data_IF_901193310302
#
_entry.id   IF_901193310302
#
_cell.length_a   1.000
_cell.length_b   1.000
_cell.length_c   1.000
_cell.angle_alpha   90.00
_cell.angle_beta   90.00
_cell.angle_gamma   90.00
#
_symmetry.space_group_name_H-M   'P 1'
#
loop_
_entity.id
_entity.type
_entity.pdbx_description
1 polymer ?
#
# COMPACT_ATOMS: atom_id res chain seq x y z
N UNK A 1 -11.71 6.54 -10.04
CA UNK A 1 -12.25 6.22 -9.00
C UNK A 1 -12.02 8.57 -9.12
N UNK A 2 -13.11 8.74 -9.54
CA UNK A 2 -12.67 10.68 -9.39
C UNK A 2 -13.21 11.43 -7.90
N UNK A 3 -12.35 11.63 -7.50
CA UNK A 3 -12.44 12.51 -6.60
C UNK A 3 -13.19 13.85 -6.35
N UNK A 4 -14.56 14.41 -6.25
CA UNK A 4 -14.79 15.52 -5.90
C UNK A 4 -14.51 15.84 -4.62
N UNK A 5 -13.71 17.42 -4.68
CA UNK A 5 -13.46 17.98 -3.51
C UNK A 5 -14.23 18.02 -2.17
N UNK A 6 -15.62 18.29 -2.44
CA UNK A 6 -16.83 17.78 -1.35
C UNK A 6 -16.91 16.56 -0.81
N UNK A 7 -16.01 15.63 -1.69
CA UNK A 7 -16.14 14.28 -1.34
C UNK A 7 -15.47 13.80 -0.58
N UNK A 8 -13.84 14.15 -0.87
CA UNK A 8 -12.68 14.28 -0.41
C UNK A 8 -12.91 15.04 1.34
N UNK A 9 -13.41 15.95 1.26
CA UNK A 9 -13.28 16.95 2.45
C UNK A 9 -14.47 16.18 3.58
N UNK A 10 -15.76 15.77 3.01
CA UNK A 10 -16.77 14.84 3.78
C UNK A 10 -15.61 13.37 4.78
N UNK A 11 -15.06 12.54 3.50
CA UNK A 11 -14.45 11.71 4.02
C UNK A 11 -13.33 11.87 5.21
N UNK A 12 -12.38 12.68 5.07
CA UNK A 12 -11.90 13.68 6.38
C UNK A 12 -12.64 13.68 7.18
N UNK A 13 -13.18 14.20 7.53
CA UNK A 13 -14.16 14.43 8.08
C UNK A 13 -15.01 13.23 9.24
N UNK A 14 -15.60 12.39 8.53
CA UNK A 14 -15.74 10.79 8.81
C UNK A 14 -14.78 10.17 9.87
N UNK A 15 -13.47 9.88 8.91
CA UNK A 15 -12.31 9.91 9.31
C UNK A 15 -11.68 10.07 10.48
N UNK A 16 -11.64 11.46 10.74
CA UNK A 16 -11.48 12.22 12.11
C UNK A 16 -12.37 12.20 13.11
N UNK A 17 -13.97 11.96 12.47
CA UNK A 17 -14.97 11.81 13.38
C UNK A 17 -14.89 10.23 14.53
N UNK A 18 -14.75 9.09 13.53
CA UNK A 18 -14.16 7.30 13.50
C UNK A 18 -13.28 7.54 14.51
N UNK A 19 -12.29 7.98 13.87
CA UNK A 19 -10.51 7.50 14.73
C UNK A 19 -10.96 8.42 16.25
N UNK A 20 -11.22 9.56 16.86
CA UNK A 20 -11.98 9.96 17.62
C UNK A 20 -12.61 9.56 18.55
N UNK A 21 -13.41 8.49 18.01
CA UNK A 21 -14.45 8.24 18.87
C UNK A 21 -13.89 6.41 19.51
N UNK A 22 -12.56 6.21 18.79
CA UNK A 22 -11.69 5.14 19.39
C UNK A 22 -10.97 5.70 20.30
N UNK A 23 -10.75 7.01 20.87
CA UNK A 23 -9.50 7.95 21.34
C UNK A 23 -8.65 8.29 20.72
N UNK A 24 -8.15 8.11 19.76
CA UNK A 24 -7.02 8.67 19.13
C UNK A 24 -7.11 10.14 18.27
N UNK A 25 -6.31 10.70 19.29
CA UNK A 25 -5.60 12.29 18.41
C UNK A 25 -4.84 12.39 17.70
N UNK A 26 -5.11 13.19 16.46
CA UNK A 26 -4.52 13.65 15.43
C UNK A 26 -4.02 15.18 15.96
N UNK A 27 -2.12 15.01 16.28
CA UNK A 27 -1.35 16.75 17.20
C UNK A 27 -1.75 17.72 15.82
N UNK A 28 -1.47 18.54 15.79
CA UNK A 28 -1.89 19.78 15.26
C UNK A 28 -0.63 20.43 14.94
N UNK A 29 0.50 19.86 15.69
CA UNK A 29 1.85 20.35 15.98
C UNK A 29 2.51 19.28 16.33
N UNK A 30 2.42 18.27 15.43
CA UNK A 30 3.69 16.86 15.27
C UNK A 30 5.17 17.89 14.68
N UNK A 31 6.28 17.96 15.41
CA UNK A 31 7.64 18.61 15.64
C UNK A 31 8.36 17.51 14.61
N UNK A 32 8.08 17.25 12.57
CA UNK A 32 8.24 16.89 12.09
C UNK A 32 9.53 17.86 11.20
N UNK A 33 10.52 17.26 11.16
CA UNK A 33 11.44 18.12 10.36
C UNK A 33 11.56 18.34 8.92
N UNK A 34 11.76 19.31 8.12
CA UNK A 34 11.72 19.78 7.10
C UNK A 34 11.27 19.29 6.01
N UNK A 35 11.03 17.82 6.00
CA UNK A 35 10.59 16.43 4.76
C UNK A 35 9.68 15.68 5.51
N UNK A 36 8.84 16.25 6.54
CA UNK A 36 7.76 15.78 6.48
C UNK A 36 6.26 16.25 6.90
N UNK A 37 5.37 15.96 6.42
CA UNK A 37 3.93 16.65 6.41
C UNK A 37 3.42 15.58 7.59
N UNK A 38 3.01 16.13 8.35
CA UNK A 38 2.12 15.37 9.49
C UNK A 38 0.78 15.13 8.79
N UNK A 39 -0.16 14.25 9.31
CA UNK A 39 -1.15 13.79 9.08
C UNK A 39 -2.50 14.41 8.70
N UNK A 40 -2.24 15.89 10.26
CA UNK A 40 -3.17 16.60 10.37
C UNK A 40 -2.60 17.53 8.98
N UNK A 41 -1.82 17.93 8.37
CA UNK A 41 -1.18 19.04 7.71
C UNK A 41 -1.61 18.43 5.78
N UNK A 42 -1.72 17.11 5.73
CA UNK A 42 -2.20 16.39 4.76
C UNK A 42 -3.83 16.68 4.61
N UNK A 43 -4.22 16.68 6.07
CA UNK A 43 -6.12 16.53 5.86
C UNK A 43 -6.04 17.88 5.61
N UNK A 44 -5.59 18.46 6.29
CA UNK A 44 -5.77 20.51 6.01
C UNK A 44 -6.11 20.37 4.54
N UNK A 45 -4.78 20.60 3.97
CA UNK A 45 -4.38 20.33 2.30
C UNK A 45 -5.43 19.99 1.58
N UNK A 46 -5.95 18.55 1.78
CA UNK A 46 -6.67 18.13 0.67
C UNK A 46 -8.04 18.77 1.57
N UNK A 47 -8.59 19.62 2.51
CA UNK A 47 -9.59 19.98 2.95
C UNK A 47 -9.48 21.75 2.26
N UNK A 48 -8.83 22.19 2.25
CA UNK A 48 -8.66 23.72 1.99
C UNK A 48 -8.42 23.72 0.40
N UNK A 49 -7.59 22.72 -0.37
CA UNK A 49 -7.80 22.05 -1.87
C UNK A 49 -5.81 22.39 -1.82
N UNK A 50 -5.24 22.19 -2.64
CA UNK A 50 -3.91 22.50 -3.66
C UNK A 50 -3.95 23.59 -4.41
N UNK A 51 -3.32 24.67 -4.15
CA UNK A 51 -3.69 26.02 -4.63
C UNK A 51 -2.10 26.33 -5.20
N UNK A 52 -1.63 25.87 -6.67
CA UNK A 52 -0.31 26.00 -6.97
C UNK A 52 -0.12 25.15 -8.52
N UNK A 53 1.23 25.31 -9.57
CA UNK A 53 1.28 24.42 -10.30
C UNK A 53 1.31 23.13 -9.72
N UNK A 54 0.77 22.18 -10.57
CA UNK A 54 1.00 20.85 -10.01
C UNK A 54 2.24 19.55 -9.77
N UNK A 55 3.28 20.97 -10.97
CA UNK A 55 4.83 20.07 -10.64
C UNK A 55 5.20 20.49 -9.65
N UNK A 56 5.13 21.52 -8.93
CA UNK A 56 5.57 22.26 -7.71
C UNK A 56 5.17 21.50 -6.73
N UNK A 57 3.86 21.06 -6.60
CA UNK A 57 2.91 20.44 -5.16
C UNK A 57 3.11 18.93 -5.53
N UNK A 58 3.78 17.89 -6.60
CA UNK A 58 4.01 16.44 -6.82
C UNK A 58 3.87 15.66 -5.37
N UNK A 59 4.54 16.05 -4.58
CA UNK A 59 5.32 15.41 -3.21
C UNK A 59 3.99 15.40 -2.53
N UNK A 60 3.29 16.78 -2.52
CA UNK A 60 2.20 17.22 -1.29
C UNK A 60 0.64 16.75 -2.41
N UNK A 61 0.54 16.29 -3.24
CA UNK A 61 -0.21 15.58 -3.98
C UNK A 61 -0.32 14.09 -3.74
N UNK A 62 0.76 13.67 -3.41
CA UNK A 62 1.48 11.79 -3.56
C UNK A 62 1.36 12.05 -2.21
N UNK A 63 1.07 12.69 -1.10
CA UNK A 63 0.77 12.79 0.34
C UNK A 63 -0.19 12.99 0.47
N UNK A 64 -1.67 13.48 -0.12
CA UNK A 64 -2.94 13.98 -0.08
C UNK A 64 -4.01 12.42 -0.52
N UNK A 65 -3.22 11.72 -1.60
CA UNK A 65 -3.65 10.85 -2.29
C UNK A 65 -3.62 9.90 -1.40
N UNK A 66 -2.42 9.74 -1.12
CA UNK A 66 -2.46 8.28 -0.35
C UNK A 66 -3.21 8.04 1.15
N UNK A 67 -3.18 9.49 1.76
CA UNK A 67 -4.19 9.33 3.25
C UNK A 67 -5.42 9.68 2.73
N UNK A 68 -5.89 10.36 1.61
CA UNK A 68 -7.04 9.89 0.92
C UNK A 68 -7.74 8.89 1.13
N UNK A 69 -7.18 8.00 0.25
CA UNK A 69 -7.57 7.07 0.07
C UNK A 69 -7.94 5.88 1.20
N UNK A 70 -6.58 5.97 2.08
CA UNK A 70 -6.37 5.37 3.64
C UNK A 70 -7.58 5.34 4.62
N UNK A 71 -7.81 6.91 4.01
CA UNK A 71 -8.73 7.18 5.42
C UNK A 71 -10.09 7.08 4.69
N UNK A 72 -10.50 6.65 3.42
CA UNK A 72 -11.71 6.29 2.66
C UNK A 72 -11.89 4.59 3.11
N UNK A 73 -11.09 4.09 2.81
CA UNK A 73 -10.59 2.73 3.60
C UNK A 73 -10.51 2.39 5.11
N UNK A 74 -10.87 2.99 5.83
CA UNK A 74 -10.78 3.02 7.34
C UNK A 74 -12.18 3.22 7.71
N UNK A 75 -12.70 4.44 7.34
CA UNK A 75 -13.87 4.38 7.54
C UNK A 75 -15.37 3.99 6.96
N UNK A 76 -14.83 2.80 5.61
CA UNK A 76 -15.84 1.74 5.39
C UNK A 76 -15.80 0.63 5.80
N UNK A 77 -15.02 0.46 6.74
CA UNK A 77 -14.79 -0.69 7.26
C UNK A 77 -15.16 -0.49 8.62
N UNK A 78 -15.11 0.73 9.66
CA UNK A 78 -15.92 1.47 10.72
C UNK A 78 -16.36 0.50 11.22
N UNK A 79 -17.51 -0.08 10.76
CA UNK A 79 -18.27 -1.12 11.84
C UNK A 79 -17.99 -2.76 11.59
N UNK A 80 -16.88 -3.38 10.97
CA UNK A 80 -16.01 -4.61 11.04
C UNK A 80 -15.85 -5.34 11.82
N UNK A 81 -16.58 -5.90 12.39
CA UNK A 81 -16.15 -6.28 14.23
C UNK A 81 -14.87 -6.86 14.45
N UNK A 82 -13.82 -6.87 13.53
CA UNK A 82 -12.27 -6.72 13.84
C UNK A 82 -11.63 -5.46 13.57
N UNK A 83 -12.53 -4.61 13.52
CA UNK A 83 -12.01 -2.95 13.50
C UNK A 83 -10.62 -2.45 14.54
N UNK A 84 -11.08 -3.05 15.67
CA UNK A 84 -10.58 -2.43 17.18
C UNK A 84 -9.01 -3.17 16.60
N UNK A 85 -8.80 -4.15 15.97
CA UNK A 85 -7.20 -4.36 15.21
C UNK A 85 -6.17 -3.61 14.59
N UNK A 86 -7.10 -2.24 13.90
CA UNK A 86 -6.43 -1.65 13.56
C UNK A 86 -6.25 -0.52 13.97
N UNK A 87 -6.97 -0.45 15.37
CA UNK A 87 -6.40 1.14 16.42
C UNK A 87 -4.81 1.05 16.73
N UNK A 88 -4.01 0.30 17.01
CA UNK A 88 -2.38 0.58 17.32
C UNK A 88 -2.08 1.03 16.12
N UNK A 89 -2.42 0.72 14.91
CA UNK A 89 -2.00 1.28 13.64
C UNK A 89 -2.52 2.62 13.57
N UNK A 90 -3.73 2.65 13.50
CA UNK A 90 -4.34 4.50 13.23
C UNK A 90 -3.57 5.34 14.44
N UNK A 91 -3.49 4.82 15.48
CA UNK A 91 -2.63 5.73 16.79
C UNK A 91 -0.95 5.78 16.30
N UNK A 92 -0.60 5.10 15.88
CA UNK A 92 0.69 4.95 14.85
C UNK A 92 1.34 6.12 14.23
N UNK A 93 0.02 5.77 13.64
CA UNK A 93 0.14 7.00 12.28
C UNK A 93 -0.43 8.58 12.94
N UNK A 94 -1.18 8.43 13.65
CA UNK A 94 -1.52 10.00 13.94
C UNK A 94 -0.34 10.51 15.26
N UNK A 95 0.53 9.59 15.79
CA UNK A 95 1.49 10.36 16.30
C UNK A 95 2.50 10.49 15.60
N UNK A 96 2.50 9.79 14.20
CA UNK A 96 3.77 9.53 13.75
C UNK A 96 3.55 10.57 11.84
N UNK A 97 4.88 11.21 11.50
CA UNK A 97 5.08 11.51 10.18
C UNK A 97 5.07 10.52 8.92
N UNK A 98 4.10 11.10 8.19
CA UNK A 98 4.07 9.93 6.73
C UNK A 98 5.42 10.00 5.38
N UNK A 99 6.24 9.13 5.77
CA UNK A 99 6.95 9.25 4.72
C UNK A 99 6.63 8.35 3.30
N UNK A 100 5.99 9.22 2.40
CA UNK A 100 5.64 8.23 0.92
C UNK A 100 6.60 8.59 0.01
N UNK A 101 7.35 8.96 0.06
CA UNK A 101 8.23 9.03 -1.30
C UNK A 101 9.97 9.24 -0.81
N UNK A 102 10.01 9.74 0.06
CA UNK A 102 11.51 9.80 0.67
C UNK A 102 12.11 8.59 1.59
N UNK A 103 13.55 8.40 1.33
CA UNK A 103 13.69 7.89 3.01
C UNK A 103 13.74 8.22 4.04
N UNK A 104 12.50 7.91 5.12
CA UNK A 104 12.71 8.35 6.40
C UNK A 104 13.59 8.73 7.19
N UNK A 105 13.61 10.04 8.23
CA UNK A 105 15.29 9.60 9.02
C UNK A 105 15.40 8.41 9.70
N UNK A 106 16.37 7.92 10.26
CA UNK A 106 16.89 6.84 11.21
C UNK A 106 15.76 7.22 11.80
N UNK A 107 14.80 5.37 12.26
CA UNK A 107 13.93 5.33 13.47
C UNK A 107 12.69 5.68 13.39
N UNK A 108 12.49 6.39 12.17
CA UNK A 108 10.94 6.70 11.33
C UNK A 108 10.34 6.00 10.63
N UNK A 109 11.28 5.05 10.25
CA UNK A 109 10.63 3.90 8.83
C UNK A 109 9.78 3.12 9.07
N UNK A 110 9.54 2.78 10.19
CA UNK A 110 8.02 1.95 10.37
C UNK A 110 6.59 2.63 10.67
N UNK A 111 6.62 3.54 10.40
CA UNK A 111 5.16 4.37 10.52
C UNK A 111 4.72 4.28 8.63
N UNK A 112 5.83 4.02 7.79
CA UNK A 112 5.46 4.18 6.27
C UNK A 112 5.02 2.72 6.06
N UNK A 113 5.91 1.45 6.60
CA UNK A 113 6.16 0.29 6.70
C UNK A 113 4.27 -0.27 7.00
N UNK A 114 3.95 0.25 7.71
CA UNK A 114 2.82 -0.03 9.22
C UNK A 114 1.40 0.39 8.20
N UNK A 115 1.90 1.40 6.82
CA UNK A 115 0.61 2.35 6.36
C UNK A 115 0.28 1.48 5.13
N UNK A 116 1.02 0.08 4.79
CA UNK A 116 0.35 -0.58 3.92
C UNK A 116 -0.20 -1.71 4.47
N UNK A 117 0.21 -2.41 5.36
CA UNK A 117 -0.13 -3.34 6.07
C UNK A 117 -1.64 -2.77 6.60
N UNK A 118 -1.60 -1.82 7.48
CA UNK A 118 -3.01 -1.41 7.71
C UNK A 118 -4.08 -1.48 6.19
N UNK A 119 -3.49 -0.43 5.30
CA UNK A 119 -4.23 -0.76 3.67
C UNK A 119 -5.08 -1.71 3.35
N UNK A 120 -4.05 -2.88 3.59
CA UNK A 120 -4.58 -4.09 2.60
C UNK A 120 -5.27 -4.72 4.13
N UNK A 121 -5.57 -4.56 5.18
CA UNK A 121 -6.52 -4.95 5.92
C UNK A 121 -7.69 -4.70 5.86
N UNK A 122 -7.93 -3.32 5.97
CA UNK A 122 -9.18 -2.69 4.98
C UNK A 122 -9.43 -3.08 4.01
N UNK A 123 -8.71 -3.59 3.24
CA UNK A 123 -9.04 -4.18 1.80
C UNK A 123 -9.58 -5.85 2.45
N UNK A 124 -9.48 -6.21 2.51
CA UNK A 124 -9.68 -7.82 3.33
C UNK A 124 -11.02 -7.73 4.22
N UNK A 125 -10.65 -6.58 5.27
CA UNK A 125 -12.27 -6.22 5.86
C UNK A 125 -13.63 -5.75 4.76
N UNK A 126 -13.08 -4.93 3.55
CA UNK A 126 -14.13 -4.49 2.69
C UNK A 126 -14.46 -5.51 2.13
N UNK A 127 -14.08 -6.76 1.75
CA UNK A 127 -14.38 -8.16 1.51
C UNK A 127 -14.90 -9.04 2.53
N UNK A 128 -15.16 -8.41 3.39
CA UNK A 128 -16.42 -8.97 4.65
C UNK A 128 -15.16 -10.23 5.62
N UNK A 129 -14.02 -10.27 5.09
CA UNK A 129 -13.02 -11.12 5.65
C UNK A 129 -12.31 -10.96 7.12
N UNK A 130 -12.58 -11.59 8.06
CA UNK A 130 -11.57 -11.43 9.31
C UNK A 130 -10.27 -11.42 8.98
N UNK A 131 -9.58 -10.77 9.97
CA UNK A 131 -8.11 -10.87 10.06
C UNK A 131 -7.30 -10.79 11.07
N UNK A 132 -6.24 -11.23 11.08
CA UNK A 132 -5.21 -10.80 12.54
C UNK A 132 -4.32 -9.80 11.92
N UNK A 133 -3.77 -9.04 12.54
CA UNK A 133 -3.08 -7.96 12.03
C UNK A 133 -2.03 -7.82 12.93
N UNK A 134 -0.46 -8.29 12.57
CA UNK A 134 0.64 -7.94 13.59
C UNK A 134 0.70 -6.49 14.24
N UNK A 135 0.95 -6.84 15.55
CA UNK A 135 1.09 -5.32 16.39
C UNK A 135 2.24 -4.39 16.42
N UNK A 136 2.06 -2.67 15.37
CA UNK A 136 2.88 -2.22 14.80
C UNK A 136 3.94 -1.88 15.56
N UNK A 137 4.22 -1.75 16.80
CA UNK A 137 5.48 -2.09 17.61
C UNK A 137 5.52 -3.19 18.88
N UNK A 138 4.94 -4.10 18.67
CA UNK A 138 5.26 -5.28 19.65
C UNK A 138 4.86 -6.29 18.66
N UNK A 139 5.57 -6.43 17.82
CA UNK A 139 5.58 -7.44 16.97
C UNK A 139 6.65 -8.46 17.40
N UNK A 140 6.14 -10.02 17.42
CA UNK A 140 6.99 -11.26 17.84
C UNK A 140 7.46 -11.06 17.41
N UNK A 141 7.75 -10.99 15.62
CA UNK A 141 8.36 -11.88 14.98
C UNK A 141 7.70 -13.14 14.32
N UNK A 142 7.25 -13.85 14.43
CA UNK A 142 5.99 -14.79 14.89
C UNK A 142 5.11 -14.81 13.83
N UNK A 143 4.72 -13.76 13.22
CA UNK A 143 3.36 -13.50 12.20
C UNK A 143 3.51 -12.99 11.04
N UNK A 144 3.31 -13.37 9.77
CA UNK A 144 3.10 -12.19 8.84
C UNK A 144 2.55 -10.91 8.82
N UNK A 145 2.16 -9.90 8.35
CA UNK A 145 2.20 -8.56 8.45
C UNK A 145 0.55 -8.58 8.65
N UNK A 146 0.11 -9.58 7.78
CA UNK A 146 -1.62 -9.76 8.13
C UNK A 146 -1.98 -11.28 7.14
N UNK A 147 -2.64 -11.88 7.98
CA UNK A 147 -3.24 -12.78 7.59
C UNK A 147 -5.17 -12.97 7.72
N UNK A 148 -5.21 -13.24 6.54
CA UNK A 148 -6.78 -13.10 5.89
C UNK A 148 -7.17 -15.01 7.19
N UNK A 149 -8.17 -14.41 7.58
CA UNK A 149 -9.09 -15.21 8.37
C UNK A 149 -10.35 -16.08 7.58
N UNK A 150 -9.70 -17.28 6.75
CA UNK A 150 -11.13 -17.86 5.80
C UNK A 150 -11.86 -18.53 6.45
N UNK A 151 -12.69 -19.30 6.22
CA UNK A 151 -13.70 -20.56 6.51
C UNK A 151 -12.58 -21.65 6.77
N UNK A 152 -12.08 -22.07 5.52
CA UNK A 152 -11.04 -23.25 4.81
C UNK A 152 -9.83 -23.26 4.82
N UNK A 153 -9.13 -21.94 4.83
CA UNK A 153 -8.15 -21.74 5.09
C UNK A 153 -7.68 -20.46 5.32
N UNK A 154 -6.50 -20.01 6.18
CA UNK A 154 -6.11 -19.10 6.32
C UNK A 154 -4.98 -18.73 5.77
N UNK A 155 -4.85 -17.38 5.27
CA UNK A 155 -3.76 -16.94 4.30
C UNK A 155 -3.34 -15.60 4.78
N UNK A 156 -1.68 -16.14 4.50
CA UNK A 156 -0.68 -15.02 4.75
C UNK A 156 -0.41 -13.74 3.77
N UNK A 157 0.02 -12.51 3.99
CA UNK A 157 0.81 -11.50 3.56
C UNK A 157 1.74 -11.14 4.19
N UNK A 158 2.96 -11.29 3.32
CA UNK A 158 3.98 -11.17 4.24
C UNK A 158 4.29 -9.06 3.73
N UNK A 159 4.60 -8.09 3.86
CA UNK A 159 4.70 -6.74 3.31
C UNK A 159 5.92 -6.46 3.33
N UNK A 160 6.87 -5.90 2.17
CA UNK A 160 8.25 -5.48 2.40
C UNK A 160 7.75 -4.00 1.32
N UNK A 161 8.14 -3.24 2.56
CA UNK A 161 8.82 -2.08 1.48
C UNK A 161 9.99 -1.92 1.18
N UNK A 162 9.74 -1.58 -0.52
CA UNK A 162 11.35 -1.89 -1.20
C UNK A 162 12.00 0.02 -1.76
N UNK A 163 13.16 -0.07 -1.43
CA UNK A 163 13.57 1.49 -1.39
C UNK A 163 14.87 0.83 -2.44
N UNK A 164 15.50 0.17 -1.87
CA UNK A 164 17.28 -0.32 -2.65
C UNK A 164 16.78 -0.55 -3.67
N UNK A 165 17.76 0.14 -4.90
CA UNK A 165 17.77 -0.21 -6.71
C UNK A 165 18.35 -1.95 -6.33
N UNK A 166 18.83 -2.34 -5.49
CA UNK A 166 19.42 -3.63 -5.31
C UNK A 166 19.18 -4.50 -5.42
N UNK A 167 19.03 -5.77 -6.85
CA UNK A 167 18.33 -7.11 -6.73
C UNK A 167 18.66 -7.85 -5.47
N UNK A 168 19.72 -7.71 -4.85
CA UNK A 168 20.20 -9.17 -4.03
C UNK A 168 19.27 -8.40 -2.57
N UNK A 169 19.10 -7.29 -2.32
CA UNK A 169 17.95 -7.09 -1.04
C UNK A 169 16.79 -7.32 -1.58
N UNK A 170 15.85 -7.07 -2.89
CA UNK A 170 14.66 -7.55 -3.25
C UNK A 170 14.76 -9.19 -2.81
N UNK A 171 15.72 -9.91 -3.25
CA UNK A 171 16.45 -11.15 -2.66
C UNK A 171 16.16 -11.87 -1.21
N UNK A 172 16.55 -10.77 -0.21
CA UNK A 172 16.64 -10.48 1.01
C UNK A 172 14.98 -10.25 1.53
N UNK A 173 14.52 -9.70 0.47
CA UNK A 173 13.42 -8.75 1.19
C UNK A 173 12.50 -9.99 1.16
N UNK A 174 12.48 -10.75 -0.20
CA UNK A 174 11.45 -11.98 -0.35
C UNK A 174 12.15 -13.29 0.36
N UNK A 175 12.80 -13.63 0.67
CA UNK A 175 13.39 -14.84 1.55
C UNK A 175 13.16 -14.35 3.09
N UNK A 176 13.21 -13.24 3.91
CA UNK A 176 12.50 -12.47 5.02
C UNK A 176 11.13 -12.64 5.02
N UNK A 177 10.22 -12.70 4.02
CA UNK A 177 8.50 -12.58 4.03
C UNK A 177 8.22 -14.36 3.90
N UNK A 178 8.73 -15.39 3.26
CA UNK A 178 9.06 -16.55 3.30
C UNK A 178 9.20 -17.16 4.62
N UNK A 179 10.21 -15.91 5.50
CA UNK A 179 10.23 -16.90 6.65
C UNK A 179 9.09 -16.75 7.66
N UNK A 180 8.63 -15.50 7.36
CA UNK A 180 7.57 -14.70 8.25
C UNK A 180 6.40 -15.86 8.20
N UNK A 181 6.31 -15.92 6.54
CA UNK A 181 4.62 -17.08 6.48
C UNK A 181 4.97 -18.35 6.95
N UNK A 182 6.42 -18.87 6.27
CA UNK A 182 6.54 -20.21 7.31
C UNK A 182 6.37 -20.62 8.74
N UNK A 183 6.53 -19.28 9.74
CA UNK A 183 6.03 -19.60 11.21
C UNK A 183 4.68 -19.02 11.46
N UNK A 184 3.96 -18.86 10.52
CA UNK A 184 2.62 -18.15 10.95
C UNK A 184 1.66 -19.77 11.00
N UNK A 185 0.90 -19.72 11.50
CA UNK A 185 -0.80 -20.61 11.13
C UNK A 185 -1.54 -20.57 10.02
N UNK A 186 -0.90 -19.91 8.74
CA UNK A 186 -1.35 -19.72 7.81
C UNK A 186 -0.96 -20.98 6.90
N UNK A 187 -2.08 -21.10 5.60
CA UNK A 187 -1.77 -22.81 4.59
C UNK A 187 -0.98 -22.42 3.73
N UNK A 188 -1.15 -20.93 3.26
CA UNK A 188 -0.46 -20.75 1.86
C UNK A 188 -0.41 -18.87 2.27
N UNK A 189 0.41 -18.33 1.96
CA UNK A 189 0.83 -16.78 2.12
C UNK A 189 1.66 -16.32 0.82
N UNK A 190 1.20 -15.19 0.17
CA UNK A 190 2.26 -14.10 -0.83
C UNK A 190 3.37 -13.31 0.18
N UNK A 191 4.57 -13.09 -0.33
CA UNK A 191 4.90 -11.95 0.01
C UNK A 191 4.75 -10.80 -0.91
N UNK A 192 4.40 -9.71 -0.46
CA UNK A 192 4.02 -8.46 -0.68
C UNK A 192 5.18 -6.94 -0.61
N UNK A 193 5.68 -7.01 -2.12
CA UNK A 193 6.73 -5.62 -2.25
C UNK A 193 5.13 -4.31 -2.55
N UNK A 194 5.54 -3.54 -1.40
CA UNK A 194 5.49 -2.20 -1.44
C UNK A 194 6.49 -1.32 -2.85
N UNK A 195 6.35 -0.86 -3.29
CA UNK A 195 7.17 -0.40 -4.62
C UNK A 195 6.93 1.32 -4.85
N UNK A 196 5.82 1.61 -4.13
CA UNK A 196 5.85 3.52 -4.51
C UNK A 196 7.34 4.24 -3.98
N UNK A 197 7.59 3.70 -2.47
CA UNK A 197 9.19 4.85 -3.29
C UNK A 197 10.18 4.41 -4.22
N UNK A 198 9.85 3.36 -4.66
CA UNK A 198 10.63 3.20 -5.90
C UNK A 198 10.29 3.63 -7.66
N UNK A 199 8.82 4.02 -7.35
CA UNK A 199 8.51 4.03 -8.95
C UNK A 199 8.02 5.60 -8.39
N UNK A 200 8.55 6.46 -7.57
CA UNK A 200 8.12 7.57 -7.45
C UNK A 200 9.01 8.73 -8.22
N UNK A 201 9.94 8.49 -9.11
CA UNK A 201 11.20 8.69 -10.01
C UNK A 201 10.68 8.13 -11.19
N UNK A 202 10.01 7.20 -11.48
CA UNK A 202 10.06 6.31 -12.93
C UNK A 202 9.25 7.29 -13.76
N UNK A 203 8.97 8.29 -13.91
CA UNK A 203 8.54 9.62 -15.08
C UNK A 203 7.19 8.97 -15.22
N UNK A 204 6.20 8.93 -14.05
CA UNK A 204 4.65 8.83 -14.09
C UNK A 204 4.23 9.74 -14.02
N UNK A 205 4.99 10.64 -13.97
CA UNK A 205 4.30 11.84 -13.43
C UNK A 205 4.61 13.36 -14.90
N UNK A 206 3.36 13.25 -15.75
CA UNK A 206 3.96 14.10 -17.27
C UNK A 206 4.39 15.44 -16.39
N UNK A 207 5.50 16.04 -16.75
CA UNK A 207 6.08 17.03 -16.71
C UNK A 207 5.45 18.15 -17.50
N UNK A 208 4.89 19.54 -17.35
CA UNK A 208 4.12 20.27 -17.91
C UNK A 208 3.34 19.71 -18.96
N UNK A 209 2.47 18.36 -18.79
CA UNK A 209 1.40 18.05 -19.47
C UNK A 209 0.89 17.12 -18.53
N UNK A 210 -0.26 16.46 -19.68
CA UNK A 210 -0.67 15.42 -19.08
C UNK A 210 -1.00 14.24 -20.19
N UNK A 211 -1.22 12.98 -19.14
CA UNK A 211 -1.83 12.04 -20.00
C UNK A 211 -2.94 11.47 -20.75
N UNK A 212 -3.00 11.43 -22.14
CA UNK A 212 -4.81 11.33 -22.68
C UNK A 212 -5.65 10.20 -21.73
N UNK A 213 -5.05 9.20 -20.89
CA UNK A 213 -5.74 8.20 -20.28
C UNK A 213 -4.65 7.99 -19.07
N UNK A 214 -5.53 7.95 -18.20
CA UNK A 214 -4.79 7.43 -16.84
C UNK A 214 -4.06 6.19 -16.74
N UNK A 215 -4.72 5.25 -17.62
CA UNK A 215 -4.28 4.05 -18.03
C UNK A 215 -2.96 3.61 -18.39
N UNK A 216 -2.02 4.74 -19.28
CA UNK A 216 -0.85 4.97 -19.62
C UNK A 216 -0.13 4.90 -18.95
N UNK A 217 0.00 5.81 -17.30
CA UNK A 217 1.09 5.34 -16.26
C UNK A 217 0.81 4.36 -15.73
N UNK A 218 -0.24 4.22 -15.87
CA UNK A 218 -0.76 2.81 -14.66
C UNK A 218 0.01 1.21 -15.71
N UNK A 219 0.25 1.19 -16.56
CA UNK A 219 0.73 0.05 -17.40
C UNK A 219 1.96 0.18 -17.16
N UNK A 220 2.67 1.30 -17.48
CA UNK A 220 4.10 2.04 -17.48
C UNK A 220 4.11 1.28 -16.24
N UNK A 221 3.47 1.64 -14.63
CA UNK A 221 3.79 0.99 -13.44
C UNK A 221 3.77 -0.41 -13.32
N UNK A 222 2.95 -1.39 -13.48
CA UNK A 222 2.85 -2.83 -14.06
C UNK A 222 3.65 -3.34 -14.76
N UNK A 223 4.67 -2.58 -16.16
CA UNK A 223 5.69 -3.07 -16.35
C UNK A 223 6.97 -2.75 -15.57
N UNK A 224 7.09 -1.39 -14.87
CA UNK A 224 8.28 -1.52 -14.08
C UNK A 224 8.48 -2.53 -13.08
N UNK A 225 6.94 -2.52 -12.62
CA UNK A 225 7.30 -3.57 -11.36
C UNK A 225 7.49 -5.08 -11.95
N UNK A 226 7.00 -5.59 -12.75
CA UNK A 226 7.57 -6.90 -13.55
C UNK A 226 9.06 -6.92 -13.85
N UNK A 227 9.59 -5.78 -14.29
CA UNK A 227 10.46 -5.40 -14.53
C UNK A 227 11.70 -5.88 -13.67
N UNK A 228 11.59 -4.85 -12.21
CA UNK A 228 12.27 -5.46 -10.65
C UNK A 228 12.12 -6.52 -10.48
N UNK A 229 10.88 -7.48 -10.67
CA UNK A 229 10.90 -8.36 -9.77
C UNK A 229 11.47 -9.65 -10.78
N UNK A 230 11.38 -9.72 -12.15
CA UNK A 230 12.21 -10.34 -13.48
C UNK A 230 13.73 -10.07 -13.27
N UNK A 231 14.48 -8.97 -12.77
CA UNK A 231 15.71 -8.79 -12.33
C UNK A 231 16.42 -9.52 -11.64
N UNK A 232 15.39 -10.24 -10.33
CA UNK A 232 15.99 -10.72 -9.21
C UNK A 232 16.17 -12.24 -10.37
N UNK A 233 15.44 -12.49 -10.34
CA UNK A 233 15.30 -14.06 -10.84
C UNK A 233 16.26 -13.93 -12.38
N UNK A 234 16.98 -13.11 -13.06
CA UNK A 234 17.49 -13.12 -14.08
C UNK A 234 19.09 -12.98 -13.39
N UNK A 235 19.07 -12.15 -12.19
CA UNK A 235 20.20 -12.06 -11.84
C UNK A 235 21.01 -13.36 -10.71
N UNK A 236 20.51 -13.85 -9.83
CA UNK A 236 19.90 -14.79 -9.02
C UNK A 236 19.82 -16.47 -9.55
N UNK A 237 19.38 -16.61 -10.45
CA UNK A 237 19.30 -17.68 -11.79
C UNK A 237 17.54 -18.42 -10.84
N UNK A 238 17.20 -19.14 -12.16
CA UNK A 238 15.49 -19.64 -11.50
C UNK A 238 15.50 -20.99 -11.07
N UNK A 239 16.93 -21.80 -10.69
CA UNK A 239 17.14 -22.57 -9.52
C UNK A 239 17.44 -22.14 -8.41
N UNK A 240 18.00 -21.37 -8.14
CA UNK A 240 17.95 -20.66 -6.53
C UNK A 240 16.86 -20.04 -6.15
N UNK A 241 15.91 -19.28 -6.66
CA UNK A 241 14.74 -18.70 -6.97
C UNK A 241 13.86 -19.93 -6.42
N UNK A 242 13.29 -20.95 -7.61
CA UNK A 242 12.67 -22.16 -7.38
C UNK A 242 13.34 -22.84 -5.63
N UNK A 243 14.36 -22.96 -5.11
CA UNK A 243 14.50 -23.75 -4.01
C UNK A 243 14.19 -23.26 -3.19
N UNK A 244 13.99 -21.81 -2.97
CA UNK A 244 13.66 -20.77 -2.17
C UNK A 244 12.26 -21.31 -1.55
N UNK A 245 11.41 -21.51 -2.55
CA UNK A 245 9.79 -21.73 -2.33
C UNK A 245 9.70 -23.28 -2.30
N UNK A 246 10.65 -24.17 -2.51
CA UNK A 246 10.94 -25.64 -2.84
C UNK A 246 9.81 -26.11 -0.96
N UNK A 247 9.08 -26.40 -1.08
CA UNK A 247 7.97 -26.76 0.59
C UNK A 247 7.43 -25.66 0.95
N UNK A 248 7.47 -24.84 0.56
CA UNK A 248 7.07 -23.49 1.41
C UNK A 248 5.66 -23.17 1.02
N UNK A 249 5.32 -23.35 2.37
CA UNK A 249 3.83 -22.28 2.19
C UNK A 249 3.55 -20.94 1.26
N UNK A 250 4.77 -20.35 1.48
CA UNK A 250 4.68 -19.16 0.50
C UNK A 250 4.42 -19.23 -1.07
N UNK A 251 3.68 -19.13 -1.71
CA UNK A 251 3.42 -19.37 -3.50
C UNK A 251 5.07 -18.42 -3.92
N UNK A 252 5.18 -19.04 -5.12
CA UNK A 252 6.17 -18.52 -6.35
C UNK A 252 5.79 -17.62 -7.19
N UNK A 253 5.42 -16.55 -6.23
CA UNK A 253 4.76 -15.20 -7.03
C UNK A 253 5.21 -14.35 -5.67
N UNK A 254 5.47 -12.51 -6.31
CA UNK A 254 5.03 -11.72 -5.47
C UNK A 254 3.73 -11.21 -5.75
N UNK A 255 3.40 -10.52 -4.39
CA UNK A 255 2.07 -9.25 -5.12
C UNK A 255 3.15 -7.91 -5.24
N UNK A 256 3.30 -7.01 -6.34
CA UNK A 256 3.67 -5.51 -6.39
C UNK A 256 2.14 -4.73 -5.86
N UNK A 257 2.75 -4.02 -5.23
CA UNK A 257 1.86 -3.06 -4.87
C UNK A 257 2.17 -1.24 -4.86
N UNK A 258 1.78 -0.44 -5.76
CA UNK A 258 1.92 0.98 -5.69
C UNK A 258 1.12 1.61 -5.68
N UNK A 259 1.29 3.29 -5.00
CA UNK A 259 0.31 4.20 -5.46
C UNK A 259 1.08 5.96 -5.63
N UNK A 260 1.01 6.46 -7.00
CA UNK A 260 1.64 7.78 -7.14
C UNK A 260 0.54 8.01 -7.67
N UNK A 261 0.71 9.69 -7.66
CA UNK A 261 -0.44 10.76 -8.62
C UNK A 261 0.20 10.99 -9.91
N UNK A 262 -1.01 11.60 -10.51
CA UNK A 262 -0.35 11.43 -11.99
C UNK A 262 -1.45 12.39 -12.82
N UNK A 263 -0.62 13.54 -13.42
CA UNK A 263 -1.65 13.96 -14.32
C UNK A 263 -2.50 13.69 -15.58
N UNK A 264 -3.84 13.55 -15.37
CA UNK A 264 -4.13 12.78 -16.59
C UNK A 264 -5.52 13.46 -17.27
N UNK A 265 -6.39 12.87 -18.64
CA UNK A 265 -7.50 13.48 -18.99
C UNK A 265 -8.34 12.69 -18.20
N UNK A 266 -9.44 13.60 -17.25
CA UNK A 266 -10.30 13.53 -16.58
C UNK A 266 -11.73 12.82 -17.54
N UNK A 267 -12.25 11.22 -17.09
CA UNK A 267 -13.03 10.88 -18.42
C UNK A 267 -14.82 11.35 -18.46
N UNK A 268 -14.70 12.02 -17.39
CA UNK A 268 -16.06 12.92 -17.50
C UNK A 268 -16.07 14.04 -17.73
N UNK A 269 -15.33 15.03 -17.78
CA UNK A 269 -15.19 16.37 -18.09
C UNK A 269 -14.06 16.74 -19.50
N UNK A 270 -13.04 15.90 -19.56
CA UNK A 270 -12.48 16.03 -20.55
C UNK A 270 -11.02 16.90 -20.02
N UNK A 271 -11.13 17.78 -19.08
CA UNK A 271 -9.84 17.88 -18.42
C UNK A 271 -9.12 17.69 -17.76
N UNK A 272 -7.70 18.08 -17.87
CA UNK A 272 -6.52 17.20 -17.01
C UNK A 272 -6.60 17.42 -15.57
N UNK A 273 -6.70 16.66 -14.88
CA UNK A 273 -6.35 16.67 -13.52
C UNK A 273 -5.78 15.71 -12.95
N UNK A 274 -5.47 15.90 -12.00
CA UNK A 274 -4.36 15.28 -10.90
C UNK A 274 -4.99 14.15 -10.29
N UNK A 275 -4.85 12.88 -10.58
CA UNK A 275 -5.71 11.68 -10.37
C UNK A 275 -4.38 10.68 -9.23
N UNK A 276 -5.48 9.63 -8.56
CA UNK A 276 -4.31 8.89 -7.81
C UNK A 276 -4.53 7.41 -8.55
N UNK A 277 -3.36 7.10 -9.24
CA UNK A 277 -2.81 5.64 -9.53
C UNK A 277 -2.53 4.44 -8.88
N UNK A 278 -3.89 3.57 -8.65
CA UNK A 278 -3.11 2.06 -7.52
C UNK A 278 -3.11 1.31 -8.49
N UNK A 279 -1.90 0.69 -8.15
CA UNK A 279 -1.54 -0.16 -8.79
C UNK A 279 -1.20 -1.81 -8.37
N UNK A 280 -1.84 -3.21 -8.26
CA UNK A 280 -1.76 -4.51 -7.37
C UNK A 280 -1.62 -5.27 -8.99
N UNK A 281 -0.34 -6.06 -8.59
CA UNK A 281 -0.31 -7.22 -10.15
C UNK A 281 0.34 -7.77 -9.33
N UNK A 282 0.25 -9.10 -9.81
CA UNK A 282 0.94 -10.10 -9.07
C UNK A 282 1.90 -10.81 -10.10
N UNK A 283 3.90 -10.95 -9.70
CA UNK A 283 3.97 -11.24 -10.65
C UNK A 283 4.96 -12.39 -10.35
N UNK A 284 5.18 -13.66 -11.27
CA UNK A 284 5.02 -14.85 -10.72
C UNK A 284 6.92 -15.20 -11.02
N UNK A 285 7.57 -15.36 -10.03
CA UNK A 285 9.00 -15.82 -9.93
C UNK A 285 9.62 -17.07 -9.69
N UNK A 286 8.62 -18.38 -9.40
CA UNK A 286 9.07 -19.58 -9.04
C UNK A 286 7.27 -20.74 -9.75
N UNK A 287 7.66 -20.49 -11.15
CA UNK A 287 6.32 -21.43 -11.69
C UNK A 287 5.85 -22.76 -11.53
N UNK A 288 6.82 -23.42 -10.25
CA UNK A 288 6.76 -24.52 -10.03
C UNK A 288 6.06 -24.35 -8.88
N UNK A 289 5.75 -23.52 -8.24
CA UNK A 289 4.96 -23.13 -6.70
C UNK A 289 3.54 -21.95 -7.11
N UNK A 290 2.77 -22.41 -8.15
CA UNK A 290 1.76 -21.48 -8.63
C UNK A 290 0.90 -21.15 -7.27
N UNK A 291 0.36 -20.21 -7.53
CA UNK A 291 -0.60 -19.63 -6.55
C UNK A 291 -2.04 -20.32 -6.94
N UNK A 292 -2.77 -20.64 -5.77
CA UNK A 292 -4.37 -21.45 -5.59
C UNK A 292 -4.74 -19.93 -6.37
N UNK A 293 -5.95 -20.95 -7.38
CA UNK A 293 -7.09 -19.94 -7.38
C UNK A 293 -7.78 -18.99 -6.63
N UNK A 294 -7.52 -19.58 -5.58
CA UNK A 294 -8.84 -19.30 -4.36
C UNK A 294 -7.61 -17.88 -3.92
N UNK A 295 -6.33 -18.15 -3.66
CA UNK A 295 -5.58 -17.08 -3.08
C UNK A 295 -5.90 -15.55 -3.94
N UNK A 296 -5.42 -16.32 -5.68
CA UNK A 296 -5.80 -15.16 -6.81
C UNK A 296 -6.88 -14.35 -6.88
N UNK A 297 -7.94 -15.34 -6.45
CA UNK A 297 -9.26 -14.56 -6.27
C UNK A 297 -9.18 -13.71 -5.33
N UNK A 298 -8.64 -13.41 -4.10
CA UNK A 298 -8.56 -12.92 -3.08
C UNK A 298 -8.34 -11.53 -2.88
N UNK A 299 -6.89 -11.93 -3.51
CA UNK A 299 -5.83 -10.88 -4.08
C UNK A 299 -6.90 -9.87 -5.22
N UNK A 300 -7.65 -10.84 -6.48
CA UNK A 300 -8.58 -9.68 -7.85
C UNK A 300 -9.35 -8.93 -6.39
N UNK A 301 -10.14 -9.55 -5.77
CA UNK A 301 -11.30 -9.10 -5.09
C UNK A 301 -10.71 -7.61 -3.96
N UNK A 302 -9.51 -8.13 -3.43
CA UNK A 302 -8.85 -7.13 -3.13
C UNK A 302 -8.55 -5.55 -3.87
N UNK A 303 -8.13 -6.12 -5.08
CA UNK A 303 -7.47 -5.15 -6.23
C UNK A 303 -8.57 -4.39 -6.32
N UNK A 304 -10.03 -5.09 -6.74
CA UNK A 304 -11.54 -4.62 -7.03
C UNK A 304 -11.61 -3.04 -6.06
N UNK A 305 -11.94 -3.85 -4.83
CA UNK A 305 -11.88 -2.95 -3.36
C UNK A 305 -10.82 -1.98 -3.49
N UNK A 306 -8.98 -1.90 -3.94
CA UNK A 306 -8.45 -1.46 -4.16
C UNK A 306 -8.91 0.19 -5.06
N UNK A 307 -9.14 0.04 -5.96
CA UNK A 307 -10.02 0.84 -7.37
C UNK A 307 -11.11 1.32 -6.91
N UNK A 308 -11.38 1.02 -6.35
CA UNK A 308 -13.36 1.37 -5.94
C UNK A 308 -13.67 1.98 -4.48
N UNK A 309 -14.36 2.60 -4.19
CA UNK A 309 -15.10 3.33 -2.97
C UNK A 309 -15.37 1.61 -2.01
N UNK A 310 -15.16 1.56 -1.35
CA UNK A 310 -15.61 -0.02 -0.73
C UNK A 310 -17.00 -0.12 -0.88
#
# INVERSE_FOLDING_TARGET
>A
MLLQLSDAMQTVDRFEALIAAKGISIPANGVSGDDMLPLWLILKRIREGFTGNPDDLRDEYTAGVAVHDLAAKVVAVGNHPDFDLLVPHLKMLASGAVHLTKEPPYGSADVYNKLIELYWACLLMGNGLRINLDHPKHSLGTNPDVIALGPATNRAYAFKTIRSPHTQSLLDHLKKGIDQIERSEASEGIVAFQLTPRIAKADLWPENSYYVDWRIPAAKAVELFTQMVSQVVIDNGQAEIDRIFAGKKAVGAVLCLGVFPTVARNPLTGNPVVMPVKVATVVEVAPNHPISDSLHAEIEAANDKMQTEL
#
